data_IF_448206426847
#
_entry.id   IF_448206426847
#
_cell.length_a   1.000
_cell.length_b   1.000
_cell.length_c   1.000
_cell.angle_alpha   90.00
_cell.angle_beta   90.00
_cell.angle_gamma   90.00
#
_symmetry.space_group_name_H-M   'P 1'
#
loop_
_entity.id
_entity.type
_entity.pdbx_description
1 polymer ?
#
# COMPACT_ATOMS: atom_id res chain seq x y z
N UNK A 1 -28.22 7.02 -16.97
CA UNK A 1 -26.70 7.30 -16.89
C UNK A 1 -26.03 6.86 -15.37
N UNK A 2 -26.51 6.59 -14.53
CA UNK A 2 -26.00 5.69 -13.43
C UNK A 2 -25.74 4.47 -13.70
N UNK A 3 -26.30 4.20 -14.13
CA UNK A 3 -26.60 2.69 -13.98
C UNK A 3 -25.74 2.13 -15.19
N UNK A 4 -25.74 2.60 -16.40
CA UNK A 4 -24.28 2.44 -17.36
C UNK A 4 -23.03 2.71 -17.14
N UNK A 5 -22.75 3.69 -15.86
CA UNK A 5 -21.26 3.56 -15.43
C UNK A 5 -21.15 2.62 -14.43
N UNK A 6 -22.23 2.08 -13.47
CA UNK A 6 -21.88 0.51 -12.52
C UNK A 6 -21.73 -0.17 -13.46
N UNK A 7 -22.71 -0.54 -14.52
CA UNK A 7 -22.31 -1.70 -15.48
C UNK A 7 -21.05 -1.45 -15.89
N UNK A 8 -20.40 -0.78 -16.54
CA UNK A 8 -18.87 -0.48 -17.05
C UNK A 8 -17.92 -0.51 -15.51
N UNK A 9 -18.12 -0.21 -14.40
CA UNK A 9 -17.14 -0.29 -13.95
C UNK A 9 -17.16 -1.57 -13.13
N UNK A 10 -18.15 -2.29 -12.85
CA UNK A 10 -18.16 -3.59 -12.46
C UNK A 10 -17.82 -4.60 -13.50
N UNK A 11 -18.10 -4.37 -14.65
CA UNK A 11 -17.27 -5.04 -16.17
C UNK A 11 -16.47 -5.25 -15.86
N UNK A 12 -15.42 -3.94 -15.55
CA UNK A 12 -14.41 -3.33 -15.93
C UNK A 12 -13.42 -4.01 -14.49
N UNK A 13 -14.18 -3.94 -13.52
CA UNK A 13 -13.51 -4.38 -11.91
C UNK A 13 -13.16 -6.14 -11.93
N UNK A 14 -14.62 -6.63 -13.06
CA UNK A 14 -14.74 -8.13 -12.69
C UNK A 14 -13.43 -8.60 -13.16
N UNK A 15 -13.35 -8.08 -14.76
CA UNK A 15 -12.27 -8.62 -16.05
C UNK A 15 -10.99 -8.22 -15.09
N UNK A 16 -11.00 -7.28 -14.80
CA UNK A 16 -9.05 -6.91 -13.92
C UNK A 16 -8.96 -8.27 -12.43
N UNK A 17 -10.30 -8.24 -12.02
CA UNK A 17 -9.95 -9.62 -10.70
C UNK A 17 -9.82 -10.86 -11.68
N UNK A 18 -10.66 -11.50 -12.61
CA UNK A 18 -10.07 -12.51 -13.52
C UNK A 18 -8.53 -12.53 -14.22
N UNK A 19 -8.11 -11.49 -14.39
CA UNK A 19 -6.67 -11.25 -14.90
C UNK A 19 -5.97 -11.21 -14.07
N UNK A 20 -6.11 -10.91 -12.84
CA UNK A 20 -5.23 -11.16 -11.36
C UNK A 20 -4.96 -12.25 -11.16
N UNK A 21 -6.26 -13.48 -11.49
CA UNK A 21 -6.22 -14.90 -11.20
C UNK A 21 -5.44 -15.38 -12.39
N UNK A 22 -5.56 -15.56 -12.89
CA UNK A 22 -5.19 -15.99 -14.70
C UNK A 22 -3.47 -15.33 -14.73
N UNK A 23 -3.26 -14.04 -13.99
CA UNK A 23 -1.80 -14.60 -13.50
C UNK A 23 -1.31 -14.79 -12.97
N UNK A 24 -1.74 -15.31 -11.48
CA UNK A 24 -1.22 -16.07 -10.49
C UNK A 24 -1.20 -17.66 -11.29
N UNK A 25 -2.14 -17.70 -11.79
CA UNK A 25 -1.30 -19.11 -12.64
C UNK A 25 -0.68 -19.41 -13.58
N UNK A 26 -0.51 -18.29 -14.76
CA UNK A 26 0.55 -18.35 -15.70
C UNK A 26 1.86 -17.57 -15.32
N UNK A 27 1.92 -17.05 -13.99
CA UNK A 27 3.32 -16.59 -13.77
C UNK A 27 4.37 -17.63 -13.22
N UNK A 28 5.12 -17.83 -13.93
CA UNK A 28 6.42 -19.05 -13.35
C UNK A 28 7.11 -19.05 -11.90
N UNK A 29 6.72 -17.62 -10.77
CA UNK A 29 7.15 -17.54 -9.61
C UNK A 29 6.08 -16.57 -8.89
N UNK A 30 6.85 -17.40 -7.48
CA UNK A 30 5.96 -16.75 -6.16
C UNK A 30 6.01 -15.15 -6.67
N UNK A 31 6.90 -14.34 -6.74
CA UNK A 31 6.89 -12.75 -6.59
C UNK A 31 6.28 -12.45 -7.80
N UNK A 32 6.11 -12.89 -8.90
CA UNK A 32 5.39 -12.35 -10.82
C UNK A 32 3.90 -12.82 -10.22
N UNK A 33 3.52 -13.84 -9.57
CA UNK A 33 2.52 -14.26 -9.26
C UNK A 33 2.24 -13.23 -7.65
N UNK A 34 2.76 -12.57 -6.97
CA UNK A 34 2.71 -11.49 -5.89
C UNK A 34 1.85 -10.28 -6.47
N UNK A 35 3.01 -9.95 -7.47
CA UNK A 35 2.40 -8.71 -8.45
C UNK A 35 1.10 -9.13 -8.98
N UNK A 36 0.39 -9.84 -10.16
CA UNK A 36 -0.23 -10.17 -10.43
C UNK A 36 -1.35 -10.20 -8.99
N UNK A 37 -1.72 -11.10 -8.59
CA UNK A 37 -2.79 -11.21 -7.62
C UNK A 37 -3.24 -9.72 -6.53
N UNK A 38 -1.88 -9.15 -6.32
CA UNK A 38 -1.90 -7.64 -5.37
C UNK A 38 -2.74 -6.58 -6.34
N UNK A 39 -1.95 -6.65 -7.89
CA UNK A 39 -2.11 -5.26 -8.21
C UNK A 39 -3.68 -4.72 -9.21
N UNK A 40 -3.80 -5.87 -10.34
CA UNK A 40 -5.17 -6.39 -10.94
C UNK A 40 -6.48 -6.27 -9.79
N UNK A 41 -6.03 -7.81 -8.98
CA UNK A 41 -7.19 -7.32 -8.65
C UNK A 41 -7.83 -6.37 -7.36
N UNK A 42 -6.67 -5.52 -7.13
CA UNK A 42 -7.34 -4.43 -5.86
C UNK A 42 -8.21 -3.33 -7.14
N UNK A 43 -7.51 -2.83 -7.94
CA UNK A 43 -8.25 -2.11 -8.38
C UNK A 43 -9.93 -2.39 -9.19
N UNK A 44 -9.79 -3.88 -9.46
CA UNK A 44 -10.90 -4.82 -9.48
C UNK A 44 -12.00 -4.73 -8.47
N UNK A 45 -11.28 -5.26 -7.42
CA UNK A 45 -12.10 -4.75 -6.25
C UNK A 45 -12.70 -3.30 -6.28
N UNK A 46 -11.83 -2.29 -6.08
CA UNK A 46 -12.35 -0.83 -6.10
C UNK A 46 -13.36 -0.34 -7.04
N UNK A 47 -13.20 -1.09 -8.40
CA UNK A 47 -14.16 -0.82 -9.50
C UNK A 47 -15.64 -1.54 -8.71
N UNK A 48 -15.18 -3.11 -8.73
CA UNK A 48 -16.67 -3.01 -8.29
C UNK A 48 -17.50 -2.52 -7.14
N UNK A 49 -16.69 -2.73 -6.56
CA UNK A 49 -17.26 -1.85 -4.91
C UNK A 49 -17.90 -0.46 -4.83
N UNK A 50 -17.20 0.03 -5.27
CA UNK A 50 -17.58 2.13 -6.03
C UNK A 50 -18.67 1.65 -7.23
N UNK A 51 -18.76 0.75 -8.16
CA UNK A 51 -20.03 0.41 -8.65
C UNK A 51 -20.99 0.11 -7.90
N UNK A 52 -21.07 -1.00 -6.74
CA UNK A 52 -22.16 -1.28 -6.12
C UNK A 52 -22.73 -0.52 -5.12
N UNK A 53 -21.68 0.28 -4.58
CA UNK A 53 -22.02 2.00 -3.81
C UNK A 53 -22.78 3.36 -4.61
N UNK A 54 -22.59 3.03 -5.80
CA UNK A 54 -23.63 3.79 -7.02
C UNK A 54 -25.24 2.99 -6.95
N UNK A 55 -25.71 1.99 -6.97
CA UNK A 55 -26.63 1.21 -7.32
C UNK A 55 -27.25 0.81 -5.93
N UNK A 56 -26.83 1.58 -4.71
CA UNK A 56 -27.71 1.12 -3.13
C UNK A 56 -27.91 2.41 -2.21
N UNK A 57 -29.14 2.82 -2.33
CA UNK A 57 -29.63 3.95 -1.41
C UNK A 57 -29.62 3.98 -0.14
N UNK A 58 -28.59 3.30 0.49
CA UNK A 58 -28.84 3.43 1.65
C UNK A 58 -26.99 3.76 2.25
N UNK A 59 -27.17 4.84 2.79
CA UNK A 59 -25.57 5.24 3.45
C UNK A 59 -24.79 4.64 4.33
N UNK A 60 -25.26 4.04 4.94
CA UNK A 60 -24.79 2.80 5.71
C UNK A 60 -24.29 1.87 4.90
N UNK A 61 -24.78 1.06 3.82
CA UNK A 61 -23.96 -0.04 2.84
C UNK A 61 -22.94 0.92 2.00
N UNK A 62 -23.15 2.04 1.52
CA UNK A 62 -21.96 2.68 0.70
C UNK A 62 -20.51 2.98 2.04
N UNK A 63 -21.08 3.52 3.36
CA UNK A 63 -20.01 3.32 4.01
C UNK A 63 -19.38 2.39 4.52
N UNK A 64 -20.20 0.89 4.61
CA UNK A 64 -19.17 -0.51 4.36
C UNK A 64 -18.43 -0.52 3.54
N UNK A 65 -19.05 -0.48 2.21
CA UNK A 65 -18.41 -0.77 0.87
C UNK A 65 -17.19 0.03 0.97
N UNK A 66 -17.10 1.94 1.36
CA UNK A 66 -15.83 2.03 1.14
C UNK A 66 -15.05 1.62 2.26
N UNK A 67 -15.78 0.99 3.53
CA UNK A 67 -14.80 0.58 5.01
C UNK A 67 -13.85 -0.54 3.88
N UNK A 68 -14.81 -1.15 3.35
CA UNK A 68 -13.95 -2.92 3.02
C UNK A 68 -13.14 -2.60 2.47
N UNK A 69 -13.15 -1.40 0.79
CA UNK A 69 -12.70 -1.14 -0.10
C UNK A 69 -10.67 -0.18 0.92
N UNK A 70 -11.65 0.34 1.84
CA UNK A 70 -10.41 0.94 2.57
C UNK A 70 -9.42 -0.07 3.26
N UNK A 71 -9.66 -0.70 4.30
CA UNK A 71 -9.26 -2.14 4.67
C UNK A 71 -8.38 -2.83 4.02
N UNK A 72 -9.13 -3.22 2.55
CA UNK A 72 -8.43 -4.13 1.58
C UNK A 72 -7.76 -3.44 1.46
N UNK A 73 -7.22 -2.17 1.18
CA UNK A 73 -6.32 -1.12 0.14
C UNK A 73 -5.12 -1.06 1.42
N UNK A 74 -5.43 -1.01 2.59
CA UNK A 74 -4.45 -0.90 3.51
C UNK A 74 -3.95 -2.25 3.69
N UNK A 75 -4.43 -3.42 3.61
CA UNK A 75 -4.44 -4.72 4.07
C UNK A 75 -3.30 -5.70 3.12
N UNK A 76 -3.22 -5.46 1.81
CA UNK A 76 -2.67 -5.43 0.60
C UNK A 76 -1.49 -5.61 0.67
N UNK A 77 -0.56 -4.52 0.80
CA UNK A 77 0.52 -4.37 0.81
C UNK A 77 1.21 -5.15 2.05
N UNK A 78 0.71 -5.46 3.06
CA UNK A 78 1.31 -5.53 3.90
C UNK A 78 1.35 -7.54 3.95
N UNK A 79 0.07 -7.49 3.55
CA UNK A 79 0.39 -8.99 3.05
C UNK A 79 1.07 -9.71 2.20
N UNK A 80 1.32 -8.62 1.33
CA UNK A 80 2.21 -8.75 0.12
C UNK A 80 3.96 -8.61 0.53
N UNK A 81 4.33 -7.98 1.45
CA UNK A 81 5.21 -7.64 1.87
C UNK A 81 6.06 -8.80 2.74
N UNK A 82 4.96 -9.45 3.92
CA UNK A 82 5.27 -10.66 4.69
C UNK A 82 5.39 -11.91 3.58
N UNK A 83 4.66 -11.77 2.64
CA UNK A 83 4.39 -12.91 1.68
C UNK A 83 5.65 -13.39 0.99
N UNK A 84 5.99 -12.00 0.09
CA UNK A 84 7.59 -11.36 -0.43
C UNK A 84 8.64 -11.91 0.49
N UNK A 85 8.84 -11.50 2.11
CA UNK A 85 9.77 -11.72 2.83
C UNK A 85 10.16 -13.33 3.15
N UNK A 86 9.08 -13.88 3.13
CA UNK A 86 8.63 -15.64 3.97
C UNK A 86 9.21 -16.04 2.29
N UNK A 87 8.34 -16.01 1.28
CA UNK A 87 9.44 -16.36 -0.41
C UNK A 87 10.73 -16.13 -0.57
N UNK A 88 11.02 -15.02 0.09
CA UNK A 88 12.68 -14.22 -0.03
C UNK A 88 13.26 -15.25 0.76
N UNK A 89 13.23 -16.04 2.22
CA UNK A 89 14.02 -16.36 3.00
C UNK A 89 13.52 -17.93 3.57
N UNK A 90 12.25 -18.53 2.22
CA UNK A 90 12.27 -20.24 1.83
C UNK A 90 13.49 -20.58 0.50
N UNK A 91 14.52 -21.60 1.02
CA UNK A 91 15.12 -22.20 -0.01
C UNK A 91 14.32 -22.90 -1.36
N UNK A 92 12.96 -23.18 -0.73
CA UNK A 92 12.36 -24.10 -1.37
C UNK A 92 11.52 -23.19 -2.74
N UNK A 93 11.29 -22.06 -2.58
CA UNK A 93 10.57 -21.46 -3.34
C UNK A 93 11.25 -21.09 -4.80
N UNK A 94 10.69 -21.33 -5.45
CA UNK A 94 10.59 -21.53 -6.66
C UNK A 94 11.05 -19.82 -7.08
N UNK A 95 12.18 -19.32 -7.69
CA UNK A 95 12.54 -18.06 -8.45
C UNK A 95 13.21 -18.24 -9.73
N UNK A 96 12.94 -16.83 -10.56
CA UNK A 96 13.41 -16.97 -11.91
C UNK A 96 15.01 -16.32 -11.56
N UNK A 97 15.91 -15.91 -11.90
CA UNK A 97 17.15 -15.80 -11.79
C UNK A 97 17.11 -14.08 -11.95
N UNK A 98 17.47 -13.68 -10.65
CA UNK A 98 17.58 -12.60 -10.67
C UNK A 98 19.02 -11.65 -11.13
N UNK A 99 18.51 -10.48 -12.09
CA UNK A 99 19.66 -10.05 -12.42
C UNK A 99 20.90 -8.97 -11.93
N UNK A 100 19.89 -9.24 -10.74
CA UNK A 100 20.96 -7.74 -9.25
C UNK A 100 20.02 -8.59 -8.04
N UNK A 101 20.57 -8.57 -6.68
CA UNK A 101 20.49 -9.16 -5.58
C UNK A 101 21.09 -8.02 -4.90
N UNK A 102 20.75 -7.03 -4.08
CA UNK A 102 21.92 -6.76 -3.15
C UNK A 102 21.00 -7.10 -1.42
N UNK A 103 20.31 -7.69 -1.86
CA UNK A 103 19.98 -8.27 -0.24
C UNK A 103 20.87 -9.19 -0.14
N UNK A 104 21.31 -9.76 -0.65
CA UNK A 104 22.25 -11.10 -0.56
C UNK A 104 23.32 -10.89 0.08
N UNK A 105 23.96 -9.82 -0.88
CA UNK A 105 25.71 -9.32 -0.30
C UNK A 105 25.28 -8.10 0.87
N UNK A 106 24.15 -8.06 1.93
CA UNK A 106 24.43 -7.32 3.12
C UNK A 106 25.34 -7.66 3.50
N UNK A 107 26.06 -6.18 4.63
CA UNK A 107 26.59 -6.71 6.06
C UNK A 107 25.46 -7.20 7.00
N UNK A 108 25.98 -8.37 7.42
CA UNK A 108 25.50 -9.28 8.98
C UNK A 108 25.36 -7.95 9.99
N UNK A 109 23.94 -7.16 10.12
CA UNK A 109 23.87 -6.27 11.02
C UNK A 109 24.44 -4.82 11.71
N UNK A 110 23.43 -4.27 12.24
CA UNK A 110 23.29 -3.39 13.02
C UNK A 110 21.35 -3.04 13.20
N UNK A 111 21.13 -3.19 14.46
CA UNK A 111 19.76 -2.77 14.93
C UNK A 111 19.31 -1.67 14.32
N UNK A 112 17.90 -1.73 13.99
CA UNK A 112 17.64 -0.42 12.94
C UNK A 112 17.27 0.64 13.68
N UNK A 113 18.20 1.97 13.57
CA UNK A 113 17.92 2.97 14.69
C UNK A 113 16.95 3.97 13.78
N UNK A 114 15.43 3.36 13.99
CA UNK A 114 14.26 4.25 13.62
C UNK A 114 14.16 5.00 14.63
N UNK A 115 14.55 6.38 14.98
CA UNK A 115 14.32 7.11 16.07
C UNK A 115 12.85 7.07 16.51
N UNK A 116 12.89 7.27 18.10
CA UNK A 116 11.92 6.84 18.93
C UNK A 116 10.49 7.62 18.14
N UNK A 117 9.64 7.28 17.75
CA UNK A 117 8.34 7.59 17.00
C UNK A 117 7.93 8.83 18.56
N UNK A 118 6.83 9.25 18.05
CA UNK A 118 5.90 9.75 19.14
C UNK A 118 5.24 8.51 19.48
N UNK A 119 4.83 8.90 20.91
CA UNK A 119 4.00 8.40 22.09
C UNK A 119 2.69 8.02 20.66
N UNK A 120 1.96 7.11 20.37
CA UNK A 120 1.08 6.03 19.45
C UNK A 120 0.13 7.35 20.56
N UNK A 121 -0.61 7.94 19.42
CA UNK A 121 -2.12 8.91 19.82
C UNK A 121 -3.54 8.06 20.40
N UNK A 122 -4.44 8.15 21.40
CA UNK A 122 -5.33 7.55 21.59
C UNK A 122 -6.79 8.03 21.11
N UNK A 123 -6.58 9.75 20.94
CA UNK A 123 -7.69 10.05 19.92
C UNK A 123 -7.44 9.39 18.04
N UNK A 124 -6.15 9.03 17.87
CA UNK A 124 -6.17 8.72 16.79
C UNK A 124 -7.20 7.48 16.73
N UNK A 125 -6.78 6.36 17.47
CA UNK A 125 -7.22 5.19 17.63
C UNK A 125 -8.55 4.87 17.94
N UNK A 126 -8.46 5.78 18.92
CA UNK A 126 -10.76 6.02 19.44
C UNK A 126 -11.23 6.70 17.95
N UNK A 127 -10.86 7.93 18.03
CA UNK A 127 -11.34 8.23 16.50
C UNK A 127 -11.85 7.17 15.46
N UNK A 128 -10.09 6.65 14.91
CA UNK A 128 -10.72 5.27 13.98
C UNK A 128 -11.70 4.63 14.14
N UNK A 129 -11.63 3.65 15.36
CA UNK A 129 -12.27 2.75 15.57
C UNK A 129 -13.94 2.97 15.93
N UNK A 130 -14.11 4.43 16.04
CA UNK A 130 -15.96 4.61 16.03
C UNK A 130 -16.03 5.29 14.29
N UNK A 131 -15.37 5.36 13.65
CA UNK A 131 -15.28 5.72 12.24
C UNK A 131 -15.50 4.48 11.52
N UNK A 132 -14.99 3.27 11.76
CA UNK A 132 -14.94 1.61 11.71
C UNK A 132 -16.38 1.44 11.92
N UNK A 133 -16.74 1.53 13.55
CA UNK A 133 -18.07 1.29 14.04
C UNK A 133 -19.14 1.24 13.23
N UNK A 134 -19.39 3.13 12.94
CA UNK A 134 -20.36 3.72 12.28
C UNK A 134 -20.45 3.30 11.05
N UNK A 135 -19.67 3.26 10.45
CA UNK A 135 -19.67 2.17 8.93
C UNK A 135 -19.84 0.94 9.21
N UNK A 136 -19.58 -0.03 9.99
CA UNK A 136 -20.28 -1.12 10.08
C UNK A 136 -21.69 -1.01 10.83
N UNK A 137 -22.20 0.00 11.82
CA UNK A 137 -23.44 -1.01 12.28
C UNK A 137 -24.63 0.26 11.34
N UNK A 138 -24.61 1.28 10.05
CA UNK A 138 -24.84 1.74 9.67
C UNK A 138 -25.86 3.05 10.26
N UNK A 139 -25.39 3.54 11.85
CA UNK A 139 -26.01 4.06 12.65
C UNK A 139 -25.50 5.29 13.21
N UNK A 140 -25.74 6.92 13.49
CA UNK A 140 -25.24 7.50 14.40
C UNK A 140 -25.99 8.04 14.82
N UNK A 141 -26.82 7.03 15.74
CA UNK A 141 -27.79 7.23 17.09
C UNK A 141 -26.47 7.81 18.19
N UNK A 142 -27.31 8.84 19.22
CA UNK A 142 -26.15 9.26 20.11
C UNK A 142 -26.01 8.08 21.03
N UNK A 143 -26.52 7.02 21.29
CA UNK A 143 -26.40 5.64 21.92
C UNK A 143 -25.52 4.76 21.99
N UNK A 144 -25.66 4.39 20.56
CA UNK A 144 -24.62 4.17 19.69
C UNK A 144 -23.22 4.45 19.59
N UNK A 145 -23.20 5.91 19.34
CA UNK A 145 -21.92 6.52 19.33
C UNK A 145 -21.01 6.29 20.82
N UNK A 146 -22.29 6.53 22.14
CA UNK A 146 -21.51 6.37 23.27
C UNK A 146 -20.75 5.06 23.09
N UNK A 147 -21.63 3.88 23.27
CA UNK A 147 -21.28 2.58 22.96
C UNK A 147 -20.02 2.27 22.05
N UNK A 148 -19.82 2.72 21.08
CA UNK A 148 -18.34 2.76 20.23
C UNK A 148 -17.46 3.84 20.91
N UNK A 149 -17.49 4.64 21.42
CA UNK A 149 -16.34 5.65 21.96
C UNK A 149 -15.87 4.87 23.25
N UNK A 150 -16.88 4.64 24.01
CA UNK A 150 -16.81 3.54 25.49
C UNK A 150 -15.52 2.29 24.93
N UNK A 151 -16.45 1.61 24.18
CA UNK A 151 -15.26 0.25 23.48
C UNK A 151 -14.43 0.91 22.78
N UNK A 152 -14.12 1.36 22.63
CA UNK A 152 -12.75 2.27 21.61
C UNK A 152 -11.81 2.53 22.68
N UNK A 153 -12.22 3.45 23.70
CA UNK A 153 -11.58 3.68 24.28
C UNK A 153 -10.95 2.13 25.63
N UNK A 154 -11.64 1.24 26.08
CA UNK A 154 -11.39 0.24 26.94
C UNK A 154 -10.24 -0.61 25.62
N UNK A 155 -10.61 -0.30 24.20
CA UNK A 155 -9.17 -1.24 23.59
C UNK A 155 -8.14 -0.48 23.43
N UNK A 156 -8.10 1.02 23.41
CA UNK A 156 -7.10 1.86 23.04
C UNK A 156 -6.36 1.86 24.97
N UNK A 157 -7.11 1.53 25.78
CA UNK A 157 -6.23 1.63 27.10
C UNK A 157 -5.79 0.33 27.32
N UNK A 158 -6.40 -1.19 27.20
CA UNK A 158 -6.02 -2.28 27.10
C UNK A 158 -4.54 -2.45 25.81
N UNK A 159 -4.81 -1.67 25.03
CA UNK A 159 -3.95 -2.27 23.52
C UNK A 159 -2.83 -1.20 23.17
N UNK A 160 -2.21 -0.35 24.41
CA UNK A 160 -1.25 0.88 24.35
C UNK A 160 -0.15 0.94 22.80
N UNK A 161 0.43 -0.47 22.70
CA UNK A 161 0.94 -1.15 21.45
C UNK A 161 0.13 -0.71 20.23
N UNK A 162 -0.87 -0.36 20.00
CA UNK A 162 -1.46 -0.80 18.35
C UNK A 162 -2.26 0.98 18.63
N UNK A 163 -1.77 1.59 19.09
CA UNK A 163 -1.65 3.05 19.09
C UNK A 163 -1.32 3.63 18.37
N UNK A 164 -2.02 4.26 17.01
CA UNK A 164 -1.28 4.93 15.68
C UNK A 164 -0.41 5.68 16.31
N UNK A 165 0.69 5.79 15.57
CA UNK A 165 1.81 7.05 15.76
C UNK A 165 2.10 7.79 14.76
N UNK A 166 1.13 9.27 14.80
CA UNK A 166 1.03 10.04 13.62
C UNK A 166 2.82 10.64 12.92
N UNK A 167 3.00 11.06 11.64
CA UNK A 167 4.28 11.76 11.24
C UNK A 167 4.61 12.86 11.81
N UNK A 168 6.01 12.96 12.30
CA UNK A 168 6.43 14.30 12.98
C UNK A 168 5.83 15.76 12.59
N UNK A 169 6.19 15.74 11.33
CA UNK A 169 5.75 16.56 10.29
C UNK A 169 4.32 17.41 10.51
N UNK A 170 3.96 18.74 10.08
CA UNK A 170 2.80 19.56 9.31
C UNK A 170 2.61 19.11 8.26
N UNK A 171 1.20 17.94 8.23
CA UNK A 171 -0.01 17.94 7.46
C UNK A 171 -0.36 19.27 6.66
N UNK A 172 0.06 19.16 5.52
CA UNK A 172 0.48 19.97 4.59
C UNK A 172 -0.92 19.46 3.44
N UNK A 173 -2.12 19.74 3.39
CA UNK A 173 -3.19 19.41 2.51
C UNK A 173 -3.27 19.38 1.35
N UNK A 174 -2.71 20.59 0.58
CA UNK A 174 -2.56 20.68 -0.60
C UNK A 174 -0.90 19.58 -1.30
N UNK A 175 -0.49 19.67 -0.97
CA UNK A 175 0.47 18.75 -1.03
C UNK A 175 0.19 17.41 -1.12
N UNK A 176 -0.56 16.70 -0.16
CA UNK A 176 -1.04 15.72 0.15
C UNK A 176 -2.55 15.23 -1.06
N UNK A 177 -2.96 16.37 -1.50
CA UNK A 177 -3.59 16.03 -2.43
C UNK A 177 -3.05 15.68 -3.76
N UNK A 178 -1.81 16.39 -4.24
CA UNK A 178 -1.17 16.01 -5.37
C UNK A 178 -0.30 14.99 -5.26
N UNK A 179 -0.07 14.45 -4.10
CA UNK A 179 0.55 12.92 -3.84
C UNK A 179 -0.07 11.90 -3.96
N UNK A 180 -1.84 12.22 -3.60
CA UNK A 180 -3.14 11.22 -4.05
C UNK A 180 -3.07 11.44 -5.74
N UNK A 181 -3.28 12.03 -6.00
CA UNK A 181 -3.67 12.07 -7.29
C UNK A 181 -2.56 11.55 -8.36
N UNK A 182 -1.08 11.55 -7.72
CA UNK A 182 0.12 11.28 -8.47
C UNK A 182 -0.29 9.67 -8.26
N UNK A 183 -0.21 9.41 -6.90
CA UNK A 183 -0.83 7.99 -6.48
C UNK A 183 -1.49 7.20 -7.07
N UNK A 184 -2.78 8.15 -7.93
CA UNK A 184 -3.71 6.95 -8.46
C UNK A 184 -3.53 6.59 -10.02
N UNK A 185 -2.74 8.21 -10.46
CA UNK A 185 -2.05 6.81 -11.66
C UNK A 185 -1.16 6.05 -11.45
N UNK A 186 -0.19 5.96 -10.84
CA UNK A 186 0.49 5.27 -10.26
C UNK A 186 -0.56 3.99 -9.76
N UNK A 187 -1.51 3.85 -9.33
CA UNK A 187 -2.15 2.50 -9.24
C UNK A 187 -2.39 2.22 -10.84
N UNK A 188 -3.18 2.95 -11.42
CA UNK A 188 -3.64 2.23 -13.15
C UNK A 188 -2.40 2.17 -13.82
N UNK A 189 -1.36 3.15 -13.50
CA UNK A 189 -0.54 2.19 -14.63
C UNK A 189 0.24 1.19 -14.11
N UNK A 190 0.35 0.98 -13.19
CA UNK A 190 0.59 -0.41 -12.20
C UNK A 190 -0.65 -1.66 -13.06
N UNK A 191 -1.54 -1.73 -12.44
CA UNK A 191 -2.56 -2.09 -13.77
C UNK A 191 -2.44 -2.18 -14.75
N UNK A 192 -2.25 -1.99 -15.79
CA UNK A 192 -1.93 -1.62 -17.19
C UNK A 192 -0.64 -2.90 -17.50
N UNK A 193 0.74 -2.49 -16.48
CA UNK A 193 1.82 -3.50 -16.59
C UNK A 193 1.47 -4.41 -16.59
N UNK A 194 0.99 -5.04 -15.36
CA UNK A 194 0.27 -6.06 -15.15
C UNK A 194 -0.68 -6.97 -15.99
N UNK A 195 -1.30 -6.22 -16.65
CA UNK A 195 -2.21 -6.61 -17.60
C UNK A 195 -1.70 -7.35 -18.97
N UNK A 196 -0.77 -6.36 -19.16
CA UNK A 196 -0.02 -6.44 -20.16
C UNK A 196 1.40 -7.33 -20.36
N UNK A 197 1.77 -7.77 -18.77
CA UNK A 197 2.39 -9.22 -18.57
C UNK A 197 1.86 -10.01 -18.75
N UNK A 198 0.53 -10.54 -18.01
CA UNK A 198 -0.48 -11.50 -18.12
C UNK A 198 -0.58 -11.93 -19.32
N UNK A 199 -0.93 -10.90 -20.14
CA UNK A 199 -1.43 -10.91 -21.69
C UNK A 199 -0.30 -11.63 -22.42
N UNK A 200 0.76 -10.79 -22.83
CA UNK A 200 2.18 -11.03 -23.66
C UNK A 200 3.01 -11.71 -23.05
N UNK A 201 4.20 -12.30 -23.94
CA UNK A 201 5.01 -12.93 -23.41
C UNK A 201 6.25 -12.15 -23.52
N UNK A 202 6.80 -11.48 -22.21
CA UNK A 202 7.84 -10.46 -22.27
C UNK A 202 8.38 -10.83 -20.83
N UNK A 203 10.07 -11.10 -21.80
CA UNK A 203 11.72 -11.47 -20.42
C UNK A 203 11.45 -10.48 -19.99
N UNK A 204 11.35 -10.83 -18.39
CA UNK A 204 11.30 -9.94 -17.53
C UNK A 204 12.16 -10.23 -16.80
N UNK A 205 13.66 -9.16 -16.29
CA UNK A 205 14.37 -8.80 -15.67
C UNK A 205 13.81 -8.70 -14.16
N UNK A 206 13.69 -9.67 -13.51
CA UNK A 206 13.55 -9.55 -12.01
C UNK A 206 14.57 -8.96 -11.07
N UNK A 207 14.42 -8.42 -10.59
CA UNK A 207 15.93 -7.49 -9.52
C UNK A 207 15.39 -7.47 -7.88
N UNK A 208 16.43 -7.35 -7.30
CA UNK A 208 16.04 -6.56 -5.74
C UNK A 208 17.41 -5.71 -5.68
N UNK A 209 16.51 -4.37 -5.32
CA UNK A 209 17.68 -3.12 -5.39
C UNK A 209 17.60 -2.71 -4.27
N UNK A 210 18.63 -2.31 -3.62
CA UNK A 210 18.45 -2.03 -2.17
C UNK A 210 18.24 -0.45 -2.40
N UNK A 211 17.44 0.39 -1.59
CA UNK A 211 17.51 2.09 -1.97
C UNK A 211 17.71 2.67 -0.14
N UNK A 212 18.33 3.31 -0.35
CA UNK A 212 18.51 4.73 1.12
C UNK A 212 17.50 5.44 1.14
N UNK A 213 16.75 5.28 2.12
CA UNK A 213 15.81 6.04 2.57
C UNK A 213 15.85 7.45 3.28
N UNK A 214 15.07 8.73 2.71
CA UNK A 214 15.52 9.60 3.22
C UNK A 214 14.65 10.08 4.20
N UNK A 215 13.07 9.05 4.30
CA UNK A 215 12.31 9.08 5.53
C UNK A 215 13.12 8.58 6.72
N UNK A 216 12.45 9.43 8.02
CA UNK A 216 13.40 8.63 8.86
C UNK A 216 12.21 8.30 10.03
N UNK A 217 11.06 8.38 10.03
CA UNK A 217 9.66 8.09 11.02
C UNK A 217 9.75 6.85 10.75
N UNK A 218 9.07 6.06 11.32
CA UNK A 218 8.40 4.82 10.75
C UNK A 218 6.81 4.34 10.38
N UNK A 219 6.16 5.86 10.52
CA UNK A 219 4.87 5.73 10.27
C UNK A 219 5.23 6.16 8.91
N UNK A 220 6.26 7.33 7.98
CA UNK A 220 6.39 7.29 7.02
C UNK A 220 6.93 6.44 5.83
N UNK A 221 8.15 5.53 6.41
CA UNK A 221 8.82 4.35 6.08
C UNK A 221 7.64 3.29 5.55
N UNK A 222 6.47 3.18 6.81
CA UNK A 222 5.65 1.95 6.03
C UNK A 222 4.42 2.95 5.74
N UNK A 223 4.35 3.65 5.26
CA UNK A 223 3.23 4.80 4.02
C UNK A 223 4.32 4.63 2.96
N UNK A 224 5.27 4.44 3.26
CA UNK A 224 6.13 5.00 1.64
C UNK A 224 6.39 2.93 0.83
N UNK A 225 6.61 1.99 2.16
CA UNK A 225 6.66 0.77 1.78
C UNK A 225 5.08 0.18 1.34
N UNK A 226 4.21 1.10 1.72
CA UNK A 226 2.27 0.51 1.81
C UNK A 226 2.46 1.06 0.05
N UNK A 227 2.78 1.97 -0.63
CA UNK A 227 2.67 3.50 -1.19
C UNK A 227 3.77 2.56 -2.60
N UNK A 228 4.89 1.93 -2.31
CA UNK A 228 5.49 0.89 -2.62
C UNK A 228 5.23 -0.02 -3.62
N UNK A 229 4.80 -0.71 -2.91
CA UNK A 229 3.65 -2.14 -3.03
C UNK A 229 2.51 -1.78 -4.15
N UNK A 230 2.10 -0.74 -4.16
CA UNK A 230 1.07 -0.17 -5.23
C UNK A 230 1.83 0.41 -6.49
N UNK A 231 3.20 0.84 -6.70
CA UNK A 231 4.35 1.14 -7.81
C UNK A 231 3.99 -0.37 -8.41
N UNK A 232 4.07 -0.06 -10.11
CA UNK A 232 3.67 -1.23 -10.82
C UNK A 232 5.06 -1.90 -11.01
N UNK A 233 5.70 -3.15 -10.84
CA UNK A 233 6.38 -3.84 -10.84
C UNK A 233 7.16 -4.06 -9.47
N UNK A 234 6.54 -3.22 -8.41
CA UNK A 234 7.83 -3.20 -7.16
C UNK A 234 6.83 -4.06 -5.64
N UNK A 235 7.77 -4.68 -4.81
CA UNK A 235 6.94 -4.79 -3.61
C UNK A 235 8.21 -4.64 -2.59
N UNK A 236 7.98 -4.51 -1.46
CA UNK A 236 8.49 -4.77 -0.41
C UNK A 236 9.21 -5.37 0.51
N UNK A 237 10.53 -5.26 0.57
CA UNK A 237 10.86 -7.07 1.10
C UNK A 237 11.66 -6.64 2.36
N UNK A 238 12.36 -6.24 2.99
CA UNK A 238 13.12 -5.80 4.18
C UNK A 238 13.77 -4.20 4.50
N UNK A 239 13.88 -4.00 5.44
CA UNK A 239 14.08 -2.89 5.55
C UNK A 239 15.32 -2.84 6.67
N UNK A 240 16.78 -2.28 6.30
CA UNK A 240 18.01 -2.81 7.31
C UNK A 240 18.64 -1.62 6.95
N UNK A 241 18.74 -0.92 8.44
CA UNK A 241 19.82 0.08 8.13
C UNK A 241 19.78 1.88 7.17
N UNK A 242 17.86 1.97 7.39
CA UNK A 242 17.13 3.06 6.92
C UNK A 242 17.57 2.23 4.98
N UNK A 243 17.89 1.80 4.93
CA UNK A 243 17.97 0.71 3.15
C UNK A 243 17.06 0.14 2.87
N UNK A 244 16.03 0.32 1.90
CA UNK A 244 14.67 -0.41 1.80
C UNK A 244 14.82 -1.33 0.51
N UNK A 245 14.70 -2.89 0.67
CA UNK A 245 15.17 -3.24 -0.23
C UNK A 245 13.95 -3.66 -1.45
N UNK A 246 14.00 -3.79 -2.21
CA UNK A 246 12.18 -3.87 -2.92
C UNK A 246 12.46 -5.12 -4.30
N UNK A 247 11.59 -5.99 -4.17
CA UNK A 247 11.58 -6.96 -5.40
C UNK A 247 11.05 -5.80 -6.73
N UNK A 248 11.57 -5.66 -7.78
CA UNK A 248 11.77 -4.89 -8.83
C UNK A 248 10.95 -6.32 -10.30
N UNK A 249 9.89 -6.74 -10.62
CA UNK A 249 9.55 -7.84 -11.43
C UNK A 249 10.17 -7.23 -12.20
N UNK A 250 10.18 -6.03 -12.88
CA UNK A 250 11.03 -5.73 -14.65
C UNK A 250 11.83 -4.35 -14.42
N UNK A 251 13.57 -5.08 -14.00
CA UNK A 251 14.44 -3.41 -14.22
C UNK A 251 15.00 -3.32 -15.33
N UNK A 252 14.29 -2.73 -16.23
CA UNK A 252 15.22 -2.42 -17.57
C UNK A 252 16.03 -0.71 -17.69
N UNK A 253 15.52 0.02 -16.72
CA UNK A 253 16.23 1.36 -16.10
C UNK A 253 16.23 1.57 -14.68
N UNK A 254 17.43 1.10 -14.31
CA UNK A 254 18.04 1.42 -13.05
C UNK A 254 17.99 2.90 -12.17
N UNK A 255 17.77 4.00 -13.84
CA UNK A 255 17.96 5.45 -13.55
C UNK A 255 16.50 6.14 -12.96
N UNK A 256 15.72 5.32 -14.22
CA UNK A 256 14.76 5.80 -14.01
C UNK A 256 13.58 5.37 -13.15
N UNK A 257 14.12 4.41 -12.38
CA UNK A 257 13.27 3.20 -11.41
C UNK A 257 13.62 4.31 -10.74
N UNK A 258 14.91 4.13 -9.72
CA UNK A 258 15.16 5.36 -9.01
C UNK A 258 14.36 6.83 -8.55
N UNK A 259 15.10 7.26 -9.74
CA UNK A 259 13.98 8.43 -10.07
C UNK A 259 12.64 8.25 -9.61
N UNK A 260 11.69 7.30 -10.10
CA UNK A 260 10.58 7.22 -9.53
C UNK A 260 10.44 6.94 -8.19
N UNK A 261 10.64 6.26 -7.75
CA UNK A 261 11.14 5.84 -6.27
C UNK A 261 11.28 7.64 -5.40
N UNK A 262 12.56 7.96 -6.01
CA UNK A 262 12.80 9.51 -5.46
C UNK A 262 11.61 10.56 -5.04
N UNK A 263 10.85 10.09 -6.61
CA UNK A 263 9.86 11.10 -6.65
C UNK A 263 8.34 11.16 -5.58
N UNK A 264 8.26 9.75 -5.36
CA UNK A 264 7.37 9.02 -4.44
C UNK A 264 7.55 9.65 -3.15
N UNK A 265 8.74 9.13 -2.71
CA UNK A 265 9.52 9.24 -1.78
C UNK A 265 9.57 11.02 -1.04
N UNK A 266 9.52 11.93 -2.22
CA UNK A 266 9.46 13.56 -2.19
C UNK A 266 8.20 13.77 -1.48
N UNK A 267 7.37 12.93 -2.62
CA UNK A 267 5.66 13.65 -2.18
C UNK A 267 4.99 13.33 -1.22
N UNK A 268 5.52 12.39 -0.44
CA UNK A 268 5.47 11.75 0.69
C UNK A 268 6.47 12.84 2.08
N UNK A 269 7.07 13.23 1.61
CA UNK A 269 8.04 14.14 2.87
C UNK A 269 7.15 15.22 2.50
N UNK A 270 7.15 15.59 1.44
CA UNK A 270 6.05 17.09 0.68
C UNK A 270 4.77 17.50 1.99
N UNK A 271 3.80 15.94 1.67
CA UNK A 271 2.41 16.19 2.56
C UNK A 271 2.74 15.83 4.24
N UNK A 272 4.01 15.20 4.49
CA UNK A 272 4.14 14.76 5.95
C UNK A 272 5.25 14.62 6.53
N UNK A 273 6.36 14.97 5.61
CA UNK A 273 7.87 15.22 6.33
C UNK A 273 8.13 16.44 7.45
N UNK A 274 9.53 16.78 8.17
CA UNK A 274 9.44 17.67 8.69
C UNK A 274 9.89 18.87 8.15
N UNK A 275 10.21 19.88 8.23
CA UNK A 275 10.86 21.18 7.82
C UNK A 275 12.19 20.56 7.50
N UNK A 276 13.09 19.60 8.24
CA UNK A 276 14.36 19.62 8.07
C UNK A 276 14.17 18.12 6.69
N UNK A 277 14.15 17.46 6.92
CA UNK A 277 13.48 16.17 5.81
C UNK A 277 13.38 16.81 4.42
N UNK A 278 12.46 17.78 4.55
CA UNK A 278 12.08 18.74 3.46
C UNK A 278 13.10 19.85 2.44
N UNK A 279 14.07 20.33 3.44
CA UNK A 279 15.01 20.73 3.26
C UNK A 279 16.28 19.61 2.45
N UNK A 280 16.31 18.35 2.95
CA UNK A 280 17.36 17.60 2.69
C UNK A 280 16.75 16.67 1.33
N UNK A 281 15.78 16.64 0.97
CA UNK A 281 14.89 16.28 0.09
C UNK A 281 14.81 17.22 -1.51
N UNK A 282 15.33 18.35 -1.19
CA UNK A 282 15.83 19.03 -2.06
C UNK A 282 16.81 20.20 -3.15
N UNK A 283 17.74 18.84 -2.12
CA UNK A 283 19.53 18.99 -2.09
C UNK A 283 19.44 17.53 -2.45
#
# INVERSE_FOLDING_TARGET
MIDIIAIVAVLTGATLSVLGAVGMLRFPDAFLRMHAATKAATLGVILTTLAASLEVDAFGAVALLVLVTALLFLSVPLATSLLARAAYHDPTTHRVPLTRDDLKDRPEAADSTATSDRPGETILLVGWLVVVWIALFATGTAGVIAGAVGIALIVSLSLPGYRPRWPRGVFKPVAFVRFLIAFSRTIVAANIDVITAVIGRRELRPAIVGLPLRVTTRTEVTLLMNVLTFTPGTVALELHDQTLYLHVMDLQDETAFTDAFLDMESRIIDAFGTPLERRRATR
#
